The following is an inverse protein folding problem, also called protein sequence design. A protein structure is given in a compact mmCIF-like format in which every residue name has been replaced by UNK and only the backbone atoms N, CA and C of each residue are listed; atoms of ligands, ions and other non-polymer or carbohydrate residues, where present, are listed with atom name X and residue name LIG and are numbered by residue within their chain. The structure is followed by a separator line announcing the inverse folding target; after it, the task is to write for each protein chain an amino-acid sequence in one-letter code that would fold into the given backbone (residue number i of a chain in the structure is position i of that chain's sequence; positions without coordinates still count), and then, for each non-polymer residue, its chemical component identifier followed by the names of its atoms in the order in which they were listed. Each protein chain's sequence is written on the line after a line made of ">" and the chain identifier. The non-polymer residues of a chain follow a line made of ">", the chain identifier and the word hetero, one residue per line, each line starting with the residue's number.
data_IF_118190116422
#
_entry.id   IF_118190116422
#
_cell.length_a   1.000
_cell.length_b   1.000
_cell.length_c   1.000
_cell.angle_alpha   90.00
_cell.angle_beta   90.00
_cell.angle_gamma   90.00
#
_symmetry.space_group_name_H-M   'P 1'
#
loop_
_entity.id
_entity.type
_entity.pdbx_description
1 polymer ?
#
# COMPACT_ATOMS: atom_id res chain seq x y z
N UNK A 1 12.02 23.78 -88.49
CA UNK A 1 12.92 22.44 -89.39
C UNK A 1 13.97 22.35 -88.33
N UNK A 2 13.83 20.68 -87.22
CA UNK A 2 14.58 20.02 -86.42
C UNK A 2 16.17 20.48 -87.07
N UNK A 3 17.24 19.94 -85.94
CA UNK A 3 17.62 19.09 -85.52
C UNK A 3 18.96 19.32 -84.07
N UNK A 4 19.32 18.44 -83.30
CA UNK A 4 19.76 18.52 -82.45
C UNK A 4 21.35 18.65 -82.21
N UNK A 5 22.04 18.82 -81.17
CA UNK A 5 23.14 18.14 -80.59
C UNK A 5 23.70 18.78 -80.05
N UNK A 6 23.65 18.24 -78.52
CA UNK A 6 24.36 17.67 -77.03
C UNK A 6 25.91 18.04 -77.22
N UNK A 7 26.11 17.95 -75.34
CA UNK A 7 27.49 17.86 -74.48
C UNK A 7 27.47 19.41 -73.98
N UNK A 8 27.53 19.77 -72.39
CA UNK A 8 28.28 18.89 -71.29
C UNK A 8 27.61 19.34 -70.02
N UNK A 9 26.62 18.58 -69.77
CA UNK A 9 25.86 18.93 -67.83
C UNK A 9 27.01 18.84 -66.65
N UNK A 10 27.33 19.94 -66.20
CA UNK A 10 28.66 19.89 -65.61
C UNK A 10 28.34 19.17 -63.94
N UNK A 11 28.27 17.99 -63.93
CA UNK A 11 27.25 17.55 -62.82
C UNK A 11 28.07 18.01 -61.39
N UNK A 12 27.93 18.75 -60.56
CA UNK A 12 28.98 19.01 -59.08
C UNK A 12 29.31 17.66 -58.80
N UNK A 13 30.90 18.27 -58.67
CA UNK A 13 31.86 17.08 -58.16
C UNK A 13 31.32 16.22 -56.98
N UNK A 14 31.00 15.24 -56.83
CA UNK A 14 31.25 14.42 -55.70
C UNK A 14 32.12 14.51 -54.78
N UNK A 15 32.34 14.77 -53.94
CA UNK A 15 33.63 15.23 -53.01
C UNK A 15 33.34 13.31 -52.11
N UNK A 16 34.54 12.72 -52.68
CA UNK A 16 34.19 11.38 -52.13
C UNK A 16 35.48 11.58 -50.63
N UNK A 17 34.01 11.70 -49.93
CA UNK A 17 33.98 11.74 -48.32
C UNK A 17 34.87 10.54 -48.12
N UNK A 18 36.25 10.40 -47.51
CA UNK A 18 36.69 9.35 -47.83
C UNK A 18 35.85 8.45 -46.73
N UNK A 19 35.76 6.90 -47.38
CA UNK A 19 34.41 6.51 -46.42
C UNK A 19 35.10 5.66 -45.21
N UNK A 20 36.45 5.43 -45.32
CA UNK A 20 37.30 5.47 -43.90
C UNK A 20 37.46 6.53 -43.31
N UNK A 21 37.48 7.77 -43.34
CA UNK A 21 37.27 8.98 -42.50
C UNK A 21 35.66 8.80 -42.45
N UNK A 22 35.18 8.46 -42.83
CA UNK A 22 33.37 8.79 -42.28
C UNK A 22 33.25 7.88 -41.37
N UNK A 23 33.78 6.90 -41.34
CA UNK A 23 33.79 5.69 -40.77
C UNK A 23 34.55 5.45 -39.04
N UNK A 24 35.65 6.28 -39.60
CA UNK A 24 36.55 6.82 -38.50
C UNK A 24 35.60 7.64 -37.28
N UNK A 25 35.37 8.44 -38.17
CA UNK A 25 34.35 9.95 -37.32
C UNK A 25 33.42 9.11 -37.20
N UNK A 26 33.03 8.17 -37.40
CA UNK A 26 31.54 7.41 -36.44
C UNK A 26 31.94 6.27 -35.90
N UNK A 27 32.97 6.13 -35.67
CA UNK A 27 33.60 5.01 -34.79
C UNK A 27 34.25 6.48 -33.40
N UNK A 28 34.32 7.30 -34.21
CA UNK A 28 34.85 8.25 -32.66
C UNK A 28 33.72 8.76 -31.73
N UNK A 29 32.61 9.50 -33.09
CA UNK A 29 31.33 9.29 -32.64
C UNK A 29 30.91 8.61 -31.70
N UNK A 30 30.50 7.21 -32.04
CA UNK A 30 30.48 6.11 -31.25
C UNK A 30 31.49 6.16 -29.79
N UNK A 31 32.56 6.14 -29.85
CA UNK A 31 33.25 6.27 -28.32
C UNK A 31 33.19 6.80 -27.55
N UNK A 32 32.73 8.09 -28.49
CA UNK A 32 32.38 9.64 -27.81
C UNK A 32 31.45 9.73 -26.53
N UNK A 33 30.46 9.10 -27.26
CA UNK A 33 29.06 8.54 -26.71
C UNK A 33 28.60 7.69 -26.20
N UNK A 34 29.25 6.86 -25.90
CA UNK A 34 29.71 5.61 -24.80
C UNK A 34 29.44 6.66 -23.37
N UNK A 35 28.52 6.50 -23.39
CA UNK A 35 27.99 6.96 -21.68
C UNK A 35 28.48 5.99 -20.71
N UNK A 36 29.33 6.03 -19.76
CA UNK A 36 30.43 5.23 -18.94
C UNK A 36 28.77 4.78 -17.88
N UNK A 37 28.82 3.91 -17.89
CA UNK A 37 27.50 2.36 -17.54
C UNK A 37 27.15 3.10 -16.00
N UNK A 38 26.43 3.77 -15.98
CA UNK A 38 25.80 3.99 -14.56
C UNK A 38 26.05 2.54 -12.98
N UNK A 39 27.05 2.91 -12.56
CA UNK A 39 27.01 1.90 -11.37
C UNK A 39 25.85 1.18 -10.76
N UNK A 40 25.17 0.63 -10.82
CA UNK A 40 24.30 0.36 -9.68
C UNK A 40 24.72 0.18 -7.93
N UNK A 41 23.58 1.07 -7.20
CA UNK A 41 24.17 1.27 -5.80
C UNK A 41 24.49 -0.17 -5.23
N UNK A 42 24.20 -1.05 -5.98
CA UNK A 42 24.98 -2.33 -4.94
C UNK A 42 26.09 -2.95 -5.64
N UNK A 43 26.65 -2.23 -6.40
CA UNK A 43 28.05 -2.64 -7.22
C UNK A 43 28.80 -1.51 -6.80
N UNK A 44 28.54 -0.42 -5.93
CA UNK A 44 29.37 0.18 -4.49
C UNK A 44 29.30 -0.26 -3.64
N UNK A 45 28.90 -1.39 -3.32
CA UNK A 45 28.36 -1.76 -1.98
C UNK A 45 30.09 -1.66 -0.76
N UNK A 46 30.23 -1.17 -0.17
CA UNK A 46 31.39 -1.22 0.39
C UNK A 46 31.54 -2.87 1.56
N UNK A 47 32.15 -3.46 1.75
CA UNK A 47 32.51 -4.36 2.68
C UNK A 47 32.17 -4.43 3.82
N UNK A 48 31.57 -3.03 4.49
CA UNK A 48 30.61 -3.36 5.74
C UNK A 48 29.16 -3.25 5.29
N UNK A 49 29.10 -2.85 4.18
CA UNK A 49 27.18 -2.49 4.02
C UNK A 49 27.00 -4.69 3.25
N UNK A 50 28.30 -4.89 2.30
CA UNK A 50 27.82 -6.18 2.32
C UNK A 50 27.77 -6.95 3.57
N UNK A 51 28.46 -7.10 4.68
CA UNK A 51 28.07 -7.50 5.58
C UNK A 51 27.23 -7.79 6.57
N UNK A 52 26.35 -5.92 6.09
CA UNK A 52 25.07 -6.09 6.91
C UNK A 52 24.24 -6.61 6.17
N UNK A 53 24.21 -6.53 4.95
CA UNK A 53 23.13 -7.60 3.91
C UNK A 53 23.35 -8.80 4.36
N UNK A 54 24.75 -9.76 4.51
CA UNK A 54 24.76 -10.68 4.64
C UNK A 54 23.88 -11.03 5.70
N UNK A 55 24.46 -10.26 7.19
CA UNK A 55 23.53 -10.89 8.57
C UNK A 55 22.11 -10.18 8.20
N UNK A 56 21.72 -9.23 7.99
CA UNK A 56 19.86 -9.31 7.10
C UNK A 56 19.42 -10.49 6.52
N UNK A 57 20.13 -10.90 5.69
CA UNK A 57 20.07 -11.82 4.93
C UNK A 57 19.74 -13.25 5.81
N UNK A 58 20.80 -13.49 6.46
CA UNK A 58 20.34 -14.55 7.76
C UNK A 58 19.75 -14.18 8.29
N UNK A 59 19.13 -13.19 9.39
CA UNK A 59 17.83 -13.03 9.94
C UNK A 59 16.85 -13.35 8.93
N UNK A 60 16.49 -12.42 7.83
CA UNK A 60 15.22 -12.64 7.08
C UNK A 60 14.96 -14.57 7.38
N UNK A 61 15.85 -15.24 7.05
CA UNK A 61 15.99 -16.74 6.65
C UNK A 61 15.57 -17.24 8.10
N UNK A 62 15.61 -16.71 8.96
CA UNK A 62 15.51 -17.32 10.40
C UNK A 62 14.61 -16.62 11.14
N UNK A 63 14.06 -15.97 10.72
CA UNK A 63 12.48 -15.09 10.57
C UNK A 63 11.28 -15.90 10.30
N UNK A 64 12.19 -16.81 9.02
CA UNK A 64 11.01 -17.78 8.06
C UNK A 64 10.35 -18.61 8.26
N UNK A 65 8.95 -18.42 8.61
CA UNK A 65 8.39 -19.89 9.23
C UNK A 65 7.60 -20.25 8.13
N UNK A 66 7.99 -21.56 7.49
CA UNK A 66 7.09 -21.75 6.54
C UNK A 66 6.00 -22.54 7.35
N UNK A 67 4.69 -22.15 7.13
CA UNK A 67 3.17 -23.10 7.26
C UNK A 67 3.35 -24.19 6.76
N UNK A 68 3.13 -25.47 7.48
CA UNK A 68 2.76 -26.71 6.85
C UNK A 68 1.17 -27.06 6.03
N UNK A 69 0.18 -26.50 6.23
CA UNK A 69 -0.97 -26.22 6.11
C UNK A 69 -1.43 -25.23 5.06
N UNK A 70 -0.75 -23.97 4.93
CA UNK A 70 -1.23 -23.21 4.52
C UNK A 70 -0.27 -23.32 2.48
N UNK A 71 0.60 -23.92 2.87
CA UNK A 71 1.55 -23.90 1.37
C UNK A 71 2.32 -22.65 1.09
N UNK A 72 2.20 -21.20 1.96
CA UNK A 72 2.46 -20.43 2.11
C UNK A 72 3.69 -20.15 3.65
N UNK A 73 4.70 -19.11 3.22
CA UNK A 73 5.54 -18.96 4.51
C UNK A 73 5.59 -17.69 4.50
N UNK A 74 5.58 -17.46 5.99
CA UNK A 74 5.59 -16.28 6.88
C UNK A 74 6.43 -15.79 7.33
N UNK A 75 6.78 -14.55 7.31
CA UNK A 75 7.95 -14.11 8.57
C UNK A 75 7.36 -14.02 9.72
N UNK A 76 8.31 -14.18 10.82
CA UNK A 76 7.06 -13.85 12.03
C UNK A 76 7.60 -12.52 12.69
N UNK A 77 8.16 -11.59 12.32
CA UNK A 77 8.60 -10.54 12.49
C UNK A 77 8.65 -9.65 10.97
N UNK A 78 8.59 -8.47 11.57
CA UNK A 78 8.78 -7.42 9.86
C UNK A 78 10.22 -7.48 9.54
N UNK A 79 10.26 -8.24 8.27
CA UNK A 79 11.33 -8.37 7.55
C UNK A 79 11.67 -7.17 6.71
N UNK A 80 10.80 -6.27 6.65
CA UNK A 80 11.43 -5.24 5.55
C UNK A 80 12.27 -4.30 5.97
N UNK A 81 11.73 -4.26 7.18
CA UNK A 81 12.21 -3.77 8.07
C UNK A 81 13.73 -3.72 8.44
N UNK A 82 14.87 -3.10 8.78
CA UNK A 82 16.11 -2.87 9.50
C UNK A 82 15.93 -3.11 11.34
N UNK A 83 15.20 -3.83 11.79
CA UNK A 83 14.85 -3.64 13.17
C UNK A 83 16.69 -2.95 13.63
N UNK A 84 17.55 -3.48 13.63
CA UNK A 84 19.11 -3.13 14.62
C UNK A 84 19.18 -1.88 13.66
N UNK A 85 18.64 -0.94 12.98
CA UNK A 85 19.39 0.57 12.97
C UNK A 85 17.48 1.60 13.06
N UNK A 86 16.66 0.43 13.12
CA UNK A 86 14.97 1.23 13.33
C UNK A 86 15.02 2.03 15.03
N UNK A 87 15.27 3.25 14.53
CA UNK A 87 15.19 4.39 16.01
C UNK A 87 13.82 4.21 16.22
N UNK A 88 12.70 4.36 17.16
CA UNK A 88 11.44 4.37 17.65
C UNK A 88 10.75 5.78 17.76
N UNK A 89 12.51 6.94 17.82
CA UNK A 89 12.24 8.12 18.50
C UNK A 89 12.46 9.08 16.97
N UNK A 90 13.11 8.18 16.11
CA UNK A 90 13.52 9.17 14.64
C UNK A 90 11.93 8.96 13.92
N UNK A 91 11.74 10.01 13.58
CA UNK A 91 10.33 9.64 13.17
C UNK A 91 10.02 8.92 11.29
N UNK A 92 10.17 7.67 11.33
CA UNK A 92 10.29 6.99 10.17
C UNK A 92 9.17 6.55 9.55
N UNK A 93 8.37 6.83 8.54
CA UNK A 93 7.15 6.98 8.04
C UNK A 93 6.88 5.85 7.48
N UNK A 94 7.02 4.63 8.34
CA UNK A 94 7.14 3.03 7.58
C UNK A 94 5.62 2.39 7.82
N UNK A 95 4.91 2.85 8.75
CA UNK A 95 3.69 2.45 8.42
C UNK A 95 2.77 3.29 8.32
N UNK A 96 1.55 3.68 7.55
CA UNK A 96 0.49 4.03 8.02
C UNK A 96 -0.24 3.67 9.12
N UNK A 97 -1.45 4.31 9.98
CA UNK A 97 -2.41 4.33 10.74
C UNK A 97 -3.42 3.94 10.22
N UNK A 98 -4.23 2.67 10.66
CA UNK A 98 -6.05 2.92 10.13
C UNK A 98 -6.51 3.75 11.49
N UNK A 99 -7.14 4.46 11.23
CA UNK A 99 -8.23 4.73 12.24
C UNK A 99 -9.83 5.20 12.32
N UNK A 100 -10.82 4.57 12.88
CA UNK A 100 -12.00 4.33 12.56
C UNK A 100 -12.56 5.16 13.36
N UNK A 101 -13.18 6.27 12.60
CA UNK A 101 -13.98 7.22 13.47
C UNK A 101 -15.40 7.29 13.81
N UNK A 102 -15.96 6.22 12.99
CA UNK A 102 -17.77 5.82 13.01
C UNK A 102 -18.36 4.57 12.66
N UNK A 103 -19.14 4.25 13.03
CA UNK A 103 -19.38 2.92 12.77
C UNK A 103 -21.51 2.98 12.66
N UNK A 104 -22.02 3.31 10.84
CA UNK A 104 -23.09 3.34 11.31
C UNK A 104 -23.99 2.32 10.86
N UNK A 105 -25.15 2.05 11.23
CA UNK A 105 -26.23 1.25 10.32
C UNK A 105 -26.61 2.00 9.54
N UNK A 106 -26.81 2.05 7.95
CA UNK A 106 -27.44 2.05 6.90
C UNK A 106 -28.29 1.95 6.64
N UNK A 107 -29.34 0.86 6.95
CA UNK A 107 -30.45 0.27 6.56
C UNK A 107 -30.72 -1.32 7.77
N UNK A 108 -31.91 -0.76 8.13
CA UNK A 108 -32.38 -2.16 9.40
C UNK A 108 -33.87 -2.36 8.47
N UNK A 109 -33.84 -4.07 8.26
CA UNK A 109 -35.44 -4.16 7.62
C UNK A 109 -36.34 -4.43 8.83
N UNK A 110 -35.66 -4.16 10.09
CA UNK A 110 -36.93 -4.61 10.84
C UNK A 110 -37.26 -3.04 11.37
N UNK A 111 -36.87 -1.82 11.08
CA UNK A 111 -37.45 -0.61 11.12
C UNK A 111 -36.75 -0.38 12.72
N UNK A 112 -36.30 1.11 13.36
CA UNK A 112 -36.05 1.57 14.44
C UNK A 112 -37.30 1.80 15.65
N UNK A 113 -36.69 1.67 16.70
CA UNK A 113 -35.44 1.08 17.20
C UNK A 113 -35.06 0.04 17.25
N UNK A 114 -33.59 -0.04 17.18
CA UNK A 114 -32.89 -1.36 17.28
C UNK A 114 -32.00 -1.96 18.37
N UNK A 115 -32.32 -2.89 18.72
CA UNK A 115 -31.36 -3.14 19.82
C UNK A 115 -29.78 -4.45 19.26
N UNK A 116 -28.51 -3.51 19.37
CA UNK A 116 -27.54 -4.12 18.47
C UNK A 116 -26.67 -4.42 19.65
N UNK A 117 -26.04 -5.66 19.61
CA UNK A 117 -24.71 -6.11 20.29
C UNK A 117 -24.19 -7.43 19.11
N UNK A 118 -22.68 -7.60 19.70
CA UNK A 118 -21.87 -8.22 19.00
C UNK A 118 -20.45 -7.47 18.75
N UNK A 119 -19.84 -7.62 17.73
CA UNK A 119 -18.30 -7.49 17.57
C UNK A 119 -18.40 -7.03 16.06
N UNK A 120 -17.17 -5.83 16.48
CA UNK A 120 -16.38 -5.79 15.41
C UNK A 120 -15.24 -5.28 15.52
N UNK A 121 -14.75 -6.27 14.85
CA UNK A 121 -12.92 -6.38 14.61
C UNK A 121 -12.35 -6.06 14.12
N UNK A 122 -10.86 -5.52 14.24
CA UNK A 122 -9.86 -5.06 12.86
C UNK A 122 -8.83 -6.47 13.24
N UNK A 123 -8.38 -6.84 12.11
CA UNK A 123 -7.08 -7.70 12.22
C UNK A 123 -5.86 -6.72 11.09
N UNK A 124 -5.06 -6.43 11.90
CA UNK A 124 -3.44 -6.16 10.96
C UNK A 124 -2.72 -6.75 10.44
N UNK A 125 -1.95 -6.47 9.39
CA UNK A 125 -0.87 -7.10 9.15
C UNK A 125 0.42 -7.41 9.62
N UNK A 126 0.32 -6.68 11.20
CA UNK A 126 1.52 -6.70 11.94
C UNK A 126 1.61 -8.24 12.55
N UNK A 127 0.40 -8.37 13.68
CA UNK A 127 0.81 -9.98 14.50
C UNK A 127 -0.66 -10.53 14.00
N UNK A 128 -1.43 -9.63 13.50
CA UNK A 128 -2.87 -11.08 12.73
C UNK A 128 -3.89 -10.78 14.09
N UNK A 129 -3.61 -10.29 15.19
CA UNK A 129 -4.43 -10.04 16.78
C UNK A 129 -5.89 -9.26 15.92
N UNK A 130 -6.64 -9.51 16.75
CA UNK A 130 -7.94 -8.94 16.81
C UNK A 130 -7.98 -7.86 17.75
N UNK A 131 -8.06 -6.92 16.88
CA UNK A 131 -8.61 -5.40 17.81
C UNK A 131 -9.58 -5.22 17.98
N UNK A 132 -10.45 -5.20 18.78
CA UNK A 132 -11.83 -5.10 18.80
C UNK A 132 -12.31 -3.23 18.60
N UNK A 133 -12.74 -2.99 17.83
CA UNK A 133 -13.42 -1.57 17.54
C UNK A 133 -14.78 -1.43 18.32
N UNK A 134 -15.99 -2.28 18.06
CA UNK A 134 -16.68 -2.36 18.62
C UNK A 134 -17.23 -3.63 19.14
N UNK A 135 -17.67 -3.91 20.32
CA UNK A 135 -17.78 -5.07 21.65
C UNK A 135 -19.17 -4.61 22.46
N UNK A 136 -20.34 -5.21 21.99
CA UNK A 136 -21.26 -5.48 23.25
C UNK A 136 -21.75 -6.79 23.56
N UNK A 137 -22.25 -7.06 24.25
CA UNK A 137 -22.59 -8.34 24.90
C UNK A 137 -24.17 -8.36 24.64
N UNK A 138 -24.75 -9.58 24.90
CA UNK A 138 -26.50 -9.58 25.03
C UNK A 138 -27.09 -8.35 25.88
N UNK A 139 -26.54 -8.73 27.19
CA UNK A 139 -26.85 -7.55 28.52
C UNK A 139 -26.74 -6.34 28.43
N UNK A 140 -25.92 -5.87 27.17
CA UNK A 140 -25.60 -4.62 27.15
C UNK A 140 -25.67 -4.00 25.67
N UNK A 141 -27.04 -4.20 25.12
CA UNK A 141 -26.77 -3.90 24.06
C UNK A 141 -26.93 -2.24 23.75
N UNK A 142 -26.38 -2.03 22.21
CA UNK A 142 -26.67 -0.17 22.26
C UNK A 142 -28.17 -0.30 21.41
N UNK A 143 -29.02 0.46 21.87
CA UNK A 143 -30.07 0.84 21.56
C UNK A 143 -30.04 1.80 20.55
N UNK A 144 -29.90 1.71 18.96
CA UNK A 144 -30.16 2.78 18.28
C UNK A 144 -31.62 3.31 17.72
N UNK A 145 -31.60 4.11 17.66
CA UNK A 145 -33.51 5.36 17.53
C UNK A 145 -33.54 5.83 15.79
N UNK A 146 -32.28 5.57 15.21
CA UNK A 146 -32.48 6.02 13.68
C UNK A 146 -31.11 6.20 12.69
N UNK A 147 -31.07 5.95 11.47
CA UNK A 147 -30.41 5.60 10.81
C UNK A 147 -28.91 6.54 11.00
N UNK A 148 -28.92 8.07 11.47
CA UNK A 148 -28.30 8.40 11.78
C UNK A 148 -27.04 8.38 12.72
N UNK A 149 -27.95 7.43 13.45
CA UNK A 149 -27.22 7.34 15.33
C UNK A 149 -25.68 6.67 14.56
N UNK A 150 -24.70 6.63 15.54
CA UNK A 150 -23.32 5.91 15.78
C UNK A 150 -23.36 5.07 16.29
N UNK A 151 -22.93 3.90 16.15
CA UNK A 151 -22.27 2.53 17.13
C UNK A 151 -21.26 3.05 17.80
N UNK A 152 -21.32 3.09 19.35
CA UNK A 152 -20.59 3.78 20.17
C UNK A 152 -19.08 2.55 20.50
N UNK A 153 -18.53 3.31 19.39
CA UNK A 153 -16.88 2.21 18.92
C UNK A 153 -16.51 2.48 20.73
N UNK A 154 -16.03 0.94 21.06
CA UNK A 154 -15.49 0.86 22.19
C UNK A 154 -13.26 1.48 22.04
N UNK A 155 -13.68 1.59 20.94
CA UNK A 155 -11.96 1.92 20.82
C UNK A 155 -11.38 0.91 20.15
N UNK A 156 -10.07 1.00 19.35
CA UNK A 156 -9.34 0.06 19.35
C UNK A 156 -8.81 0.42 20.81
N UNK A 157 -8.04 -1.10 21.05
CA UNK A 157 -7.45 -1.44 22.56
C UNK A 157 -6.02 -0.90 22.19
N UNK A 158 -5.57 -0.65 20.66
CA UNK A 158 -3.74 -0.87 20.35
C UNK A 158 -4.13 -0.19 18.64
N UNK A 159 -3.07 0.56 18.74
CA UNK A 159 -3.24 1.22 17.68
C UNK A 159 -3.30 -0.02 15.94
N UNK A 160 -4.10 -0.05 15.29
CA UNK A 160 -4.14 -0.52 14.08
C UNK A 160 -2.98 0.12 13.00
N UNK A 161 -1.81 -1.18 12.79
CA UNK A 161 -0.61 -1.15 11.68
C UNK A 161 -1.37 -1.06 10.67
N UNK A 162 -1.01 0.13 9.59
CA UNK A 162 -1.57 -0.28 8.21
C UNK A 162 -0.33 -0.72 7.31
N UNK A 163 -0.17 -1.53 6.55
CA UNK A 163 0.85 -2.08 6.01
C UNK A 163 0.25 -2.48 4.38
N UNK A 164 -0.82 -1.90 4.24
CA UNK A 164 -0.87 -2.47 2.19
C UNK A 164 -2.71 -3.18 2.86
N UNK A 165 -2.92 -3.66 4.00
CA UNK A 165 -4.21 -4.47 3.71
C UNK A 165 -4.58 -4.08 5.02
N UNK A 166 -5.98 -4.18 5.93
CA UNK A 166 -6.39 -4.64 6.95
C UNK A 166 -7.57 -5.38 6.99
N UNK A 167 -8.20 -6.50 7.40
CA UNK A 167 -9.22 -6.78 7.88
C UNK A 167 -10.24 -6.38 8.86
N UNK A 168 -11.34 -6.47 8.06
CA UNK A 168 -12.63 -6.14 9.07
C UNK A 168 -13.47 -7.23 9.48
N UNK A 169 -13.37 -7.80 10.60
CA UNK A 169 -14.53 -8.97 10.79
C UNK A 169 -15.87 -8.49 11.86
N UNK A 170 -16.97 -8.62 11.48
CA UNK A 170 -18.33 -7.60 11.49
C UNK A 170 -19.33 -8.98 12.09
N UNK A 171 -19.59 -9.17 12.76
CA UNK A 171 -20.53 -10.23 13.61
C UNK A 171 -21.48 -8.90 14.37
N UNK A 172 -22.67 -8.68 14.09
CA UNK A 172 -23.65 -7.89 14.41
C UNK A 172 -24.90 -8.65 14.99
N UNK A 173 -25.53 -8.45 15.74
CA UNK A 173 -27.08 -9.60 16.08
C UNK A 173 -28.05 -8.64 16.64
N UNK A 174 -29.07 -8.60 16.27
CA UNK A 174 -30.40 -7.70 16.88
C UNK A 174 -30.58 -9.12 18.05
N UNK A 175 -30.83 -8.09 19.18
CA UNK A 175 -31.85 -8.45 20.06
C UNK A 175 -32.70 -8.57 20.30
N UNK A 176 -33.49 -9.47 20.37
CA UNK A 176 -35.05 -9.66 20.53
C UNK A 176 -34.89 -10.45 22.12
N UNK A 177 -36.50 -10.04 22.72
CA UNK A 177 -37.11 -10.79 24.03
C UNK A 177 -36.50 -11.80 24.33
N UNK A 178 -36.18 -12.75 23.46
CA UNK A 178 -35.77 -14.06 23.70
C UNK A 178 -34.16 -14.27 22.70
N UNK A 179 -33.38 -14.88 23.62
CA UNK A 179 -32.07 -15.17 22.52
C UNK A 179 -32.01 -16.38 21.57
N UNK A 180 -32.90 -17.15 21.48
CA UNK A 180 -33.52 -17.97 20.29
C UNK A 180 -33.88 -17.56 19.53
N UNK A 181 -34.49 -16.18 19.52
CA UNK A 181 -35.22 -15.01 18.48
C UNK A 181 -34.45 -13.76 18.00
N UNK A 182 -33.15 -13.94 18.59
CA UNK A 182 -31.85 -12.66 18.23
C UNK A 182 -31.89 -13.76 16.39
N UNK A 183 -31.58 -12.36 16.00
CA UNK A 183 -31.21 -12.23 14.47
C UNK A 183 -29.71 -11.78 13.99
N UNK A 184 -29.09 -12.36 12.93
CA UNK A 184 -28.07 -12.28 12.47
C UNK A 184 -28.71 -10.94 11.80
N UNK A 185 -27.79 -9.91 12.49
CA UNK A 185 -28.13 -8.50 11.67
C UNK A 185 -27.14 -8.55 10.50
N UNK A 186 -25.66 -8.53 10.17
CA UNK A 186 -24.57 -7.90 9.94
C UNK A 186 -23.57 -9.39 10.08
N UNK A 187 -22.96 -10.13 8.81
CA UNK A 187 -21.83 -10.92 9.47
C UNK A 187 -20.61 -11.21 7.92
N UNK A 188 -20.02 -10.10 8.53
CA UNK A 188 -19.02 -9.85 6.54
C UNK A 188 -17.75 -10.04 7.24
N UNK A 189 -16.96 -10.72 6.34
CA UNK A 189 -15.83 -10.24 6.46
C UNK A 189 -15.29 -9.02 5.25
N UNK A 190 -14.43 -8.43 5.53
CA UNK A 190 -14.16 -7.23 4.77
C UNK A 190 -12.76 -7.16 4.33
N UNK A 191 -12.28 -7.05 3.66
CA UNK A 191 -10.44 -6.95 2.98
C UNK A 191 -10.72 -5.04 2.92
N UNK A 192 -9.77 -4.38 3.57
CA UNK A 192 -9.78 -2.93 3.23
C UNK A 192 -7.67 -2.97 2.38
N UNK A 193 -7.87 -3.30 1.43
CA UNK A 193 -6.49 -2.98 0.70
C UNK A 193 -6.46 -1.59 0.03
N UNK A 194 -5.31 -0.97 -0.41
CA UNK A 194 -4.90 -0.07 -0.50
C UNK A 194 -5.38 0.41 -1.75
N UNK A 195 -6.23 -0.21 -2.76
CA UNK A 195 -6.89 -0.11 -3.83
C UNK A 195 -8.27 0.22 -3.80
N UNK A 196 -9.08 -0.36 -2.55
CA UNK A 196 -10.32 0.66 -2.46
C UNK A 196 -10.13 1.88 -1.26
N UNK A 197 -9.29 2.59 -0.66
CA UNK A 197 -9.45 2.99 0.35
C UNK A 197 -9.36 4.59 -0.70
N UNK A 198 -10.71 5.55 -0.61
CA UNK A 198 -10.30 7.08 -1.18
C UNK A 198 -9.90 7.84 -0.22
N UNK A 199 -8.64 7.88 -0.98
CA UNK A 199 -7.71 9.04 -0.11
C UNK A 199 -8.46 10.14 -0.72
N UNK A 200 -9.30 11.07 0.52
CA UNK A 200 -9.61 12.19 0.33
C UNK A 200 -8.72 13.26 1.04
N UNK A 201 -7.79 13.85 0.49
CA UNK A 201 -6.42 14.90 1.17
C UNK A 201 -7.35 15.74 1.83
N UNK A 202 -7.76 15.77 3.31
CA UNK A 202 -8.14 16.88 3.95
C UNK A 202 -6.90 18.47 3.47
N UNK A 203 -7.03 19.15 3.25
CA UNK A 203 -6.28 20.26 2.51
C UNK A 203 -6.84 21.44 3.95
N UNK A 204 -5.67 22.01 4.64
CA UNK A 204 -5.97 22.42 5.78
C UNK A 204 -6.80 23.74 5.25
N UNK A 205 -7.99 24.15 6.13
CA UNK A 205 -8.85 25.47 5.66
C UNK A 205 -8.08 26.75 5.93
N UNK A 206 -7.63 27.19 4.81
CA UNK A 206 -6.85 28.68 4.83
C UNK A 206 -7.59 29.50 5.33
N UNK A 207 -7.54 29.63 6.82
CA UNK A 207 -8.11 31.14 7.22
C UNK A 207 -7.85 32.19 6.59
N UNK A 208 -8.88 32.76 5.80
CA UNK A 208 -8.59 34.67 5.42
C UNK A 208 -8.46 35.39 6.53
N UNK A 209 -7.61 36.08 6.96
CA UNK A 209 -7.78 37.44 8.05
C UNK A 209 -8.64 38.37 7.34
N UNK A 210 -10.11 38.36 7.84
CA UNK A 210 -10.71 39.71 7.43
C UNK A 210 -10.14 40.62 8.26
N UNK A 211 -10.19 41.66 7.25
CA UNK A 211 -9.43 42.92 7.05
C UNK A 211 -10.75 43.97 7.57
#
# INVERSE_FOLDING_TARGET
>A
MEDDDDVDGVLPAYIEEDEEEAMDAKQQRRQQSIKPRKMMPWELATPEEKAKEEVRRALEDELYEHGPKTGSGSYTRLWFLDLTVFDLDEETRLCDSLNVLSLKIVSSDIGYPVNVYGTVIVRDELDYRCISIFRRDRSNCQVVRSENEDLILTGPTRGVVYLGGAFFEINLKINEDEERNDRQFSKALIDVMLSLVIVRRMTPSRVTPTH
#
